data_IF_787468099256
#
_entry.id   IF_787468099256
#
_cell.length_a   1.000
_cell.length_b   1.000
_cell.length_c   1.000
_cell.angle_alpha   90.00
_cell.angle_beta   90.00
_cell.angle_gamma   90.00
#
_symmetry.space_group_name_H-M   'P 1'
#
loop_
_entity.id
_entity.type
_entity.pdbx_description
1 polymer ?
#
# COMPACT_ATOMS: atom_id res chain seq x y z
N UNK A 1 34.38 58.20 -32.11
CA UNK A 1 33.35 58.63 -30.47
C UNK A 1 32.19 57.66 -30.28
N UNK A 2 31.79 57.34 -31.63
CA UNK A 2 30.33 56.53 -32.11
C UNK A 2 30.74 54.77 -31.33
N UNK A 3 31.35 54.29 -32.44
CA UNK A 3 31.85 52.49 -32.09
C UNK A 3 31.82 52.31 -30.31
N UNK A 4 32.74 52.97 -29.63
CA UNK A 4 33.16 52.44 -28.35
C UNK A 4 31.31 52.70 -27.48
N UNK A 5 30.56 53.63 -28.08
CA UNK A 5 29.49 53.75 -27.44
C UNK A 5 28.54 52.68 -27.15
N UNK A 6 28.63 52.32 -28.85
CA UNK A 6 27.36 51.00 -29.01
C UNK A 6 28.37 49.73 -28.17
N UNK A 7 29.65 48.99 -28.07
CA UNK A 7 30.19 48.09 -27.60
C UNK A 7 29.71 48.37 -26.28
N UNK A 8 30.30 49.01 -25.60
CA UNK A 8 29.54 49.13 -24.13
C UNK A 8 28.42 49.56 -23.47
N UNK A 9 27.22 49.86 -24.47
CA UNK A 9 25.72 48.98 -24.63
C UNK A 9 25.53 47.73 -24.74
N UNK A 10 26.12 47.11 -25.57
CA UNK A 10 26.10 45.77 -26.32
C UNK A 10 26.32 44.79 -24.95
N UNK A 11 27.59 45.44 -24.06
CA UNK A 11 28.42 44.34 -23.11
C UNK A 11 27.13 44.64 -21.99
N UNK A 12 26.95 45.93 -21.72
CA UNK A 12 26.47 46.15 -20.43
C UNK A 12 25.15 45.20 -20.49
N UNK A 13 24.41 44.96 -21.94
CA UNK A 13 22.79 44.51 -21.79
C UNK A 13 23.02 43.05 -21.69
N UNK A 14 24.38 42.14 -22.53
CA UNK A 14 24.85 40.64 -22.12
C UNK A 14 25.04 40.73 -20.48
N UNK A 15 25.26 41.63 -19.56
CA UNK A 15 25.99 41.58 -18.31
C UNK A 15 23.98 41.37 -17.64
N UNK A 16 23.48 42.02 -18.31
CA UNK A 16 22.28 42.44 -17.19
C UNK A 16 21.48 41.19 -17.63
N UNK A 17 21.49 40.90 -18.99
CA UNK A 17 21.12 39.36 -19.59
C UNK A 17 21.19 37.93 -18.59
N UNK A 18 22.96 38.47 -18.39
CA UNK A 18 23.47 37.01 -18.07
C UNK A 18 22.90 37.10 -16.22
N UNK A 19 23.14 38.48 -15.95
CA UNK A 19 22.61 38.35 -14.15
C UNK A 19 21.11 38.04 -14.11
N UNK A 20 19.75 38.49 -15.09
CA UNK A 20 18.84 37.70 -14.67
C UNK A 20 18.42 36.22 -15.12
N UNK A 21 19.50 35.65 -15.89
CA UNK A 21 20.02 34.07 -15.90
C UNK A 21 20.10 33.46 -15.02
N UNK A 22 21.42 34.23 -14.61
CA UNK A 22 21.40 33.10 -12.82
C UNK A 22 20.45 33.31 -11.60
N UNK A 23 19.60 34.43 -11.38
CA UNK A 23 18.93 34.26 -10.92
C UNK A 23 17.44 33.94 -10.98
N UNK A 24 17.21 33.38 -12.64
CA UNK A 24 16.26 32.24 -12.71
C UNK A 24 16.38 30.96 -12.40
N UNK A 25 18.10 30.77 -13.18
CA UNK A 25 18.73 29.65 -12.61
C UNK A 25 18.76 29.28 -11.18
N UNK A 26 18.90 29.95 -10.24
CA UNK A 26 18.87 30.00 -8.81
C UNK A 26 17.10 29.53 -8.02
N UNK A 27 15.94 30.21 -8.56
CA UNK A 27 15.06 29.93 -8.37
C UNK A 27 14.13 28.33 -8.75
N UNK A 28 14.62 28.29 -10.25
CA UNK A 28 14.65 26.91 -10.55
C UNK A 28 14.87 25.56 -9.75
N UNK A 29 16.33 25.92 -9.05
CA UNK A 29 16.98 24.94 -8.38
C UNK A 29 16.51 25.30 -7.40
N UNK A 30 15.74 26.37 -6.86
CA UNK A 30 15.04 26.18 -5.50
C UNK A 30 13.63 25.36 -4.85
N UNK A 31 13.17 25.36 -6.46
CA UNK A 31 12.10 25.13 -6.66
C UNK A 31 12.04 23.88 -7.08
N UNK A 32 12.96 22.96 -7.75
CA UNK A 32 13.14 21.81 -7.66
C UNK A 32 13.84 20.95 -6.16
N UNK A 33 14.59 21.61 -5.40
CA UNK A 33 14.41 20.84 -4.20
C UNK A 33 13.24 21.38 -2.93
N UNK A 34 12.53 22.09 -3.23
CA UNK A 34 11.71 21.91 -2.43
C UNK A 34 10.41 21.17 -2.90
N UNK A 35 9.89 21.12 -4.00
CA UNK A 35 9.60 20.04 -4.90
C UNK A 35 9.82 18.66 -4.42
N UNK A 36 10.86 17.99 -4.71
CA UNK A 36 11.56 17.27 -3.52
C UNK A 36 11.54 16.60 -2.41
N UNK A 37 11.78 17.88 -1.55
CA UNK A 37 11.43 17.98 -0.10
C UNK A 37 9.55 17.95 -0.06
N UNK A 38 8.99 18.11 -0.89
CA UNK A 38 7.66 17.61 -0.66
C UNK A 38 7.01 16.28 -0.98
N UNK A 39 7.58 16.14 -1.79
CA UNK A 39 7.27 14.65 -2.77
C UNK A 39 7.68 13.66 -1.33
N UNK A 40 9.49 13.65 -0.73
CA UNK A 40 9.90 13.20 0.26
C UNK A 40 8.98 12.89 1.32
N UNK A 41 8.39 14.29 1.94
CA UNK A 41 7.63 14.27 3.26
C UNK A 41 6.33 13.70 2.45
N UNK A 42 5.54 13.59 1.40
CA UNK A 42 4.51 13.15 1.31
C UNK A 42 4.69 11.48 1.28
N UNK A 43 5.65 10.84 0.69
CA UNK A 43 6.05 9.01 0.45
C UNK A 43 6.30 9.37 2.30
N UNK A 44 6.81 9.87 3.36
CA UNK A 44 6.73 9.48 4.29
C UNK A 44 5.76 9.54 5.35
N UNK A 45 4.49 10.69 5.24
CA UNK A 45 3.45 10.44 5.34
C UNK A 45 2.55 9.28 5.28
N UNK A 46 2.47 8.49 3.83
CA UNK A 46 2.12 7.77 3.30
C UNK A 46 2.39 6.39 4.01
N UNK A 47 3.35 6.35 4.24
CA UNK A 47 4.64 5.09 5.04
C UNK A 47 4.08 5.19 6.20
N UNK A 48 3.87 6.58 6.83
CA UNK A 48 3.25 6.35 8.56
C UNK A 48 2.35 6.41 8.61
N UNK A 49 0.94 6.84 7.92
CA UNK A 49 -0.49 6.51 7.71
C UNK A 49 -0.55 4.90 7.53
N UNK A 50 0.30 4.02 7.07
CA UNK A 50 0.26 3.39 6.27
C UNK A 50 0.41 2.20 7.87
N UNK A 51 1.55 2.38 8.61
CA UNK A 51 1.93 2.19 9.55
C UNK A 51 1.09 2.02 10.83
N UNK A 52 0.54 3.52 11.06
CA UNK A 52 -0.57 3.71 11.67
C UNK A 52 -1.57 3.08 11.66
N UNK A 53 -2.56 2.41 10.55
CA UNK A 53 -3.41 1.81 9.95
C UNK A 53 -3.41 0.13 10.17
N UNK A 54 -1.91 0.14 10.06
CA UNK A 54 -1.15 -1.35 10.87
C UNK A 54 -1.58 -1.84 11.84
N UNK A 55 -0.82 -1.17 12.59
CA UNK A 55 -0.85 -0.89 14.44
C UNK A 55 -2.05 -1.12 14.60
N UNK A 56 -3.05 -0.33 14.20
CA UNK A 56 -4.83 -0.37 14.70
C UNK A 56 -5.33 -1.42 14.65
N UNK A 57 -5.31 -2.15 13.03
CA UNK A 57 -5.35 -3.15 12.65
C UNK A 57 -5.00 -4.62 13.45
N UNK A 58 -3.46 -4.73 14.00
CA UNK A 58 -2.50 -5.06 14.83
C UNK A 58 -3.49 -5.41 16.26
N UNK A 59 -4.00 -3.95 16.67
CA UNK A 59 -4.63 -4.05 17.87
C UNK A 59 -4.61 -5.33 18.63
N UNK A 60 -4.48 -6.19 19.32
CA UNK A 60 -5.20 -7.24 20.37
C UNK A 60 -6.57 -6.83 20.98
N UNK A 61 -6.68 -5.60 21.10
CA UNK A 61 -7.88 -5.09 21.86
C UNK A 61 -8.99 -4.62 20.54
N UNK A 62 -8.39 -4.53 19.38
CA UNK A 62 -9.60 -3.77 18.17
C UNK A 62 -10.71 -5.06 18.83
N UNK A 63 -12.13 -4.45 18.54
CA UNK A 63 -13.71 -4.81 18.38
C UNK A 63 -13.28 -5.88 17.64
N UNK A 64 -12.94 -6.44 16.31
CA UNK A 64 -12.90 -7.39 15.54
C UNK A 64 -12.23 -8.88 16.56
N UNK A 65 -10.84 -8.29 17.12
CA UNK A 65 -10.25 -9.70 17.52
C UNK A 65 -10.83 -10.03 19.05
N UNK A 66 -11.59 -9.14 19.44
CA UNK A 66 -12.43 -9.32 20.80
C UNK A 66 -13.33 -10.43 20.43
N UNK A 67 -14.30 -9.96 19.35
CA UNK A 67 -15.39 -10.16 18.67
C UNK A 67 -15.00 -11.97 18.36
N UNK A 68 -13.81 -12.07 17.92
CA UNK A 68 -13.53 -13.36 17.48
C UNK A 68 -12.85 -14.34 18.62
N UNK A 69 -12.35 -13.38 19.70
CA UNK A 69 -11.47 -14.20 21.17
C UNK A 69 -12.67 -14.71 21.83
N UNK A 70 -14.03 -13.67 21.91
CA UNK A 70 -15.49 -14.38 22.50
C UNK A 70 -15.89 -15.23 21.31
N UNK A 71 -16.40 -15.36 20.07
CA UNK A 71 -16.32 -16.42 19.54
C UNK A 71 -16.27 -17.82 19.53
N UNK A 72 -14.68 -17.78 19.74
CA UNK A 72 -13.65 -19.41 20.12
C UNK A 72 -14.34 -19.75 21.37
N UNK A 73 -14.24 -18.66 22.43
CA UNK A 73 -14.94 -18.84 23.52
C UNK A 73 -15.51 -19.57 23.50
N UNK A 74 -16.76 -19.23 23.03
CA UNK A 74 -18.02 -19.59 23.22
C UNK A 74 -18.20 -21.10 22.72
N UNK A 75 -17.07 -21.35 21.02
CA UNK A 75 -17.19 -22.46 20.63
C UNK A 75 -16.71 -23.62 21.08
N UNK A 76 -15.63 -23.39 22.41
CA UNK A 76 -15.12 -24.58 23.02
C UNK A 76 -15.89 -24.65 24.27
N UNK A 77 -16.63 -23.62 24.92
CA UNK A 77 -17.54 -23.75 25.98
C UNK A 77 -18.71 -24.60 25.46
N UNK A 78 -19.41 -24.85 24.30
CA UNK A 78 -20.70 -26.02 23.34
C UNK A 78 -19.52 -26.93 23.02
N UNK A 79 -18.57 -27.23 22.77
CA UNK A 79 -17.66 -28.69 22.42
C UNK A 79 -17.38 -29.30 24.10
N UNK A 80 -17.07 -28.72 25.10
CA UNK A 80 -17.20 -29.13 26.09
C UNK A 80 -18.21 -29.39 26.87
N UNK A 81 -19.39 -29.10 26.56
CA UNK A 81 -21.00 -29.65 26.93
C UNK A 81 -20.98 -30.53 26.40
N UNK A 82 -21.26 -30.69 25.04
CA UNK A 82 -21.36 -31.25 24.84
C UNK A 82 -20.84 -32.86 24.80
N UNK A 83 -19.34 -33.04 25.01
CA UNK A 83 -18.61 -33.90 25.17
C UNK A 83 -18.73 -34.81 26.39
N UNK A 84 -19.29 -33.68 27.52
CA UNK A 84 -19.77 -34.10 28.52
C UNK A 84 -20.87 -34.77 28.88
N UNK A 85 -21.63 -34.26 28.42
CA UNK A 85 -23.26 -34.71 28.17
C UNK A 85 -22.75 -36.28 27.11
N UNK A 86 -22.13 -36.46 26.49
CA UNK A 86 -21.87 -37.62 25.45
C UNK A 86 -21.10 -38.45 26.54
N UNK A 87 -20.09 -38.36 27.17
CA UNK A 87 -19.38 -38.65 28.40
C UNK A 87 -20.18 -39.39 29.70
N UNK A 88 -21.41 -38.75 29.52
CA UNK A 88 -21.98 -38.95 31.16
C UNK A 88 -22.67 -40.02 30.27
N UNK A 89 -23.92 -39.64 29.31
CA UNK A 89 -24.89 -40.78 28.53
C UNK A 89 -24.53 -42.01 28.23
N UNK A 90 -23.00 -42.02 27.25
CA UNK A 90 -22.34 -42.67 26.61
C UNK A 90 -21.27 -43.47 26.86
N UNK A 91 -20.16 -42.86 27.95
CA UNK A 91 -19.03 -43.08 27.99
C UNK A 91 -18.57 -43.00 26.77
N UNK A 92 -18.88 -42.44 26.11
CA UNK A 92 -17.42 -41.90 24.20
C UNK A 92 -17.43 -40.51 24.77
N UNK A 93 -16.67 -40.20 23.22
CA UNK A 93 -16.22 -38.74 22.70
C UNK A 93 -16.38 -38.48 21.29
N UNK A 94 -17.15 -39.20 20.95
CA UNK A 94 -17.47 -38.60 19.06
C UNK A 94 -17.73 -37.34 18.85
N UNK A 95 -18.74 -36.53 19.76
CA UNK A 95 -18.80 -35.28 19.42
C UNK A 95 -17.46 -34.60 19.18
N UNK A 96 -16.46 -34.80 20.08
CA UNK A 96 -15.44 -34.10 20.12
C UNK A 96 -14.50 -34.54 18.69
N UNK A 97 -14.01 -35.81 18.43
CA UNK A 97 -13.67 -36.06 17.52
C UNK A 97 -14.73 -35.56 15.93
N UNK A 98 -15.65 -34.97 15.98
CA UNK A 98 -16.58 -34.53 15.29
C UNK A 98 -16.22 -33.57 14.99
N UNK A 99 -15.99 -32.40 16.02
CA UNK A 99 -16.01 -31.15 16.19
C UNK A 99 -14.39 -30.76 15.75
N UNK A 100 -13.74 -31.79 16.28
CA UNK A 100 -12.26 -31.51 15.51
C UNK A 100 -12.23 -31.58 13.98
N UNK A 101 -12.72 -32.66 13.75
CA UNK A 101 -12.66 -32.65 12.07
C UNK A 101 -13.29 -32.15 10.98
N UNK A 102 -14.53 -31.23 11.39
CA UNK A 102 -15.21 -29.81 11.21
C UNK A 102 -14.23 -28.76 11.48
N UNK A 103 -13.36 -28.39 12.54
CA UNK A 103 -12.69 -27.55 12.10
C UNK A 103 -11.41 -27.59 11.14
N UNK A 104 -10.91 -28.76 11.54
CA UNK A 104 -9.75 -28.86 9.74
C UNK A 104 -10.48 -28.98 8.70
N UNK A 105 -11.54 -29.25 8.61
CA UNK A 105 -12.02 -29.10 7.37
C UNK A 105 -12.42 -27.57 6.97
N UNK A 106 -13.03 -26.92 7.74
CA UNK A 106 -13.28 -25.22 8.13
C UNK A 106 -12.08 -24.63 7.73
N UNK A 107 -10.75 -24.66 8.45
CA UNK A 107 -9.66 -24.67 8.22
C UNK A 107 -8.41 -24.36 6.51
N UNK A 108 -9.12 -26.04 6.29
CA UNK A 108 -8.07 -26.16 4.99
C UNK A 108 -9.28 -25.25 4.01
N UNK A 109 -10.46 -25.57 3.94
CA UNK A 109 -11.36 -24.40 3.04
C UNK A 109 -10.70 -22.95 2.98
N UNK A 110 -10.82 -22.33 4.42
CA UNK A 110 -10.34 -20.80 4.61
C UNK A 110 -8.96 -21.04 3.79
N UNK A 111 -7.89 -21.36 4.37
CA UNK A 111 -6.76 -21.30 3.15
C UNK A 111 -6.36 -21.94 1.68
N UNK A 112 -7.73 -22.41 1.17
CA UNK A 112 -7.89 -22.59 -0.16
C UNK A 112 -8.78 -21.37 -0.93
N UNK A 113 -9.32 -20.71 0.28
CA UNK A 113 -10.02 -19.21 -0.48
C UNK A 113 -8.92 -18.39 -0.24
N UNK A 114 -8.00 -18.20 1.10
CA UNK A 114 -6.42 -17.54 0.65
C UNK A 114 -5.88 -17.49 -0.50
N UNK A 115 -5.36 -18.86 -1.06
CA UNK A 115 -4.72 -19.00 -2.16
C UNK A 115 -5.10 -18.80 -3.74
N UNK A 116 -6.53 -18.67 -3.42
CA UNK A 116 -6.82 -18.47 -4.62
C UNK A 116 -7.13 -16.25 -4.89
N UNK A 117 -7.40 -15.93 -3.62
CA UNK A 117 -7.79 -14.71 -3.20
C UNK A 117 -6.20 -14.16 -4.03
N UNK A 118 -5.15 -14.37 -2.73
CA UNK A 118 -3.44 -14.12 -3.50
C UNK A 118 -3.27 -14.08 -4.99
N UNK A 119 -3.39 -15.42 -5.64
CA UNK A 119 -3.23 -15.67 -7.12
C UNK A 119 -4.07 -14.62 -8.21
N UNK A 120 -5.40 -13.98 -7.98
CA UNK A 120 -6.55 -13.08 -8.70
C UNK A 120 -6.18 -11.63 -8.07
N UNK A 121 -5.56 -12.07 -6.96
CA UNK A 121 -4.32 -10.18 -6.86
C UNK A 121 -3.60 -9.69 -7.50
N UNK A 122 -2.14 -11.10 -7.29
CA UNK A 122 -1.30 -11.36 -8.79
C UNK A 122 -1.48 -11.17 -9.63
N UNK A 123 -2.65 -12.13 -10.34
CA UNK A 123 -2.93 -11.44 -11.55
C UNK A 123 -3.57 -10.16 -11.83
N UNK A 124 -4.42 -9.65 -10.83
CA UNK A 124 -4.84 -7.86 -11.56
C UNK A 124 -3.97 -7.29 -11.19
N UNK A 125 -2.78 -7.22 -10.36
CA UNK A 125 -1.43 -6.40 -10.61
C UNK A 125 -0.94 -6.35 -12.17
N UNK A 126 -0.86 -7.86 -12.84
CA UNK A 126 0.00 -7.79 -13.56
C UNK A 126 -0.56 -7.18 -14.79
N UNK A 127 -1.92 -7.48 -15.00
CA UNK A 127 -2.70 -6.97 -16.17
C UNK A 127 -3.18 -5.80 -16.06
N UNK A 128 -2.57 -4.94 -14.80
CA UNK A 128 -2.62 -3.33 -14.31
C UNK A 128 -1.44 -2.84 -14.99
N UNK A 129 -0.57 -3.69 -14.52
CA UNK A 129 1.09 -3.30 -15.64
C UNK A 129 1.09 -3.13 -16.65
N UNK A 130 0.31 -4.53 -17.29
CA UNK A 130 0.80 -4.45 -19.07
C UNK A 130 -0.24 -3.52 -19.65
N UNK A 131 -1.64 -3.31 -18.67
CA UNK A 131 -2.28 -1.83 -19.08
C UNK A 131 -1.49 -0.79 -19.34
N UNK A 132 -0.61 0.00 -18.25
CA UNK A 132 0.16 0.90 -18.18
C UNK A 132 1.25 0.60 -19.33
N UNK A 133 1.46 -0.69 -19.60
CA UNK A 133 2.55 -0.41 -20.84
C UNK A 133 2.42 -0.28 -22.16
N UNK A 134 1.23 -0.67 -22.61
CA UNK A 134 0.91 -0.57 -23.18
C UNK A 134 0.43 1.18 -23.45
N UNK A 135 -0.07 1.67 -22.40
CA UNK A 135 -0.68 2.91 -23.23
C UNK A 135 0.71 4.01 -22.80
N UNK A 136 1.90 3.71 -22.26
CA UNK A 136 3.29 4.43 -22.61
C UNK A 136 3.80 4.01 -23.76
N UNK A 137 3.96 2.78 -24.57
CA UNK A 137 3.91 2.75 -25.74
C UNK A 137 2.77 3.12 -26.55
N UNK A 138 1.73 3.17 -26.34
CA UNK A 138 1.21 4.14 -27.71
C UNK A 138 1.20 5.73 -27.49
N UNK A 139 1.89 5.89 -26.17
CA UNK A 139 1.82 7.65 -26.41
C UNK A 139 3.12 8.10 -26.80
N UNK A 140 4.13 6.68 -26.68
CA UNK A 140 5.18 7.33 -27.44
C UNK A 140 5.25 6.80 -29.27
N UNK A 141 4.62 6.29 -29.30
CA UNK A 141 4.16 6.08 -30.88
C UNK A 141 3.59 7.07 -31.78
N UNK A 142 2.71 7.73 -30.90
CA UNK A 142 1.61 8.99 -31.02
C UNK A 142 3.21 10.69 -31.08
N UNK A 143 3.87 10.33 -29.89
CA UNK A 143 4.98 11.27 -30.18
C UNK A 143 5.82 11.65 -31.24
N UNK A 144 6.36 10.50 -31.83
CA UNK A 144 6.92 10.33 -33.04
C UNK A 144 6.25 10.84 -34.15
N UNK A 145 7.15 12.10 -34.76
CA UNK A 145 6.61 12.80 -36.29
C UNK A 145 6.61 11.81 -37.44
#
# INVERSE_FOLDING_TARGET
MFLWKFVSADIGQVLEQQKGAEQNLKAARQFERESGRLSDATRELHRSQKELNRTLEEDPLSPDNLAKVQRDSQFVGHVIADVLAELQEKGTFHSLLFAVEEEKRRKANLQDIIIREEGSRRRTKALQRQLLDIRKEKTLELQVP
#
